data_IF_802047779884
#
_entry.id   IF_802047779884
#
_cell.length_a   1.000
_cell.length_b   1.000
_cell.length_c   1.000
_cell.angle_alpha   90.00
_cell.angle_beta   90.00
_cell.angle_gamma   90.00
#
_symmetry.space_group_name_H-M   'P 1'
#
loop_
_entity.id
_entity.type
_entity.pdbx_description
1 polymer ?
#
# COMPACT_ATOMS: atom_id res chain seq x y z
N UNK A 1 -14.36 5.42 2.32
CA UNK A 1 -13.01 4.42 2.96
C UNK A 1 -12.85 3.26 2.94
N UNK A 2 -11.62 3.32 2.24
CA UNK A 2 -11.52 1.85 1.41
C UNK A 2 -11.17 0.82 1.64
N UNK A 3 -12.50 -0.14 1.88
CA UNK A 3 -13.04 -1.56 2.37
C UNK A 3 -13.75 -2.10 1.01
N UNK A 4 -13.19 -2.32 -0.34
CA UNK A 4 -14.35 -2.70 -1.30
C UNK A 4 -14.72 -3.94 -0.98
N UNK A 5 -14.25 -4.58 -0.49
CA UNK A 5 -14.81 -6.69 0.38
C UNK A 5 -15.17 -6.54 1.27
N UNK A 6 -15.52 -5.50 2.40
CA UNK A 6 -15.95 -5.61 3.82
C UNK A 6 -15.10 -6.79 4.32
N UNK A 7 -13.52 -6.43 4.10
CA UNK A 7 -12.46 -7.25 4.71
C UNK A 7 -11.81 -6.94 6.36
N UNK A 8 -11.79 -5.33 6.24
CA UNK A 8 -11.67 -4.78 7.18
C UNK A 8 -12.75 -4.16 8.23
N UNK A 9 -14.30 -4.64 7.71
CA UNK A 9 -14.98 -4.57 8.70
C UNK A 9 -15.16 -6.03 9.48
N UNK A 10 -14.88 -6.83 8.85
CA UNK A 10 -14.60 -8.38 9.31
C UNK A 10 -13.83 -8.53 10.32
N UNK A 11 -12.82 -8.23 9.84
CA UNK A 11 -11.55 -8.25 11.04
C UNK A 11 -12.06 -7.41 12.44
N UNK A 12 -12.37 -6.18 12.05
CA UNK A 12 -12.71 -5.38 13.17
C UNK A 12 -14.18 -6.35 14.20
N UNK A 13 -14.79 -6.89 13.84
CA UNK A 13 -15.25 -8.06 14.31
C UNK A 13 -14.90 -9.08 15.22
N UNK A 14 -13.82 -9.16 14.76
CA UNK A 14 -13.10 -10.48 15.36
C UNK A 14 -13.40 -11.89 14.16
N UNK A 15 -13.99 -11.77 13.23
CA UNK A 15 -13.90 -12.95 12.27
C UNK A 15 -12.87 -13.09 11.76
N UNK A 16 -11.65 -12.32 11.36
CA UNK A 16 -10.79 -12.85 10.63
C UNK A 16 -9.45 -12.39 11.53
N UNK A 17 -8.96 -13.82 12.30
CA UNK A 17 -7.59 -13.64 12.94
C UNK A 17 -6.35 -13.18 11.93
N UNK A 18 -5.43 -12.39 12.69
CA UNK A 18 -4.33 -11.69 12.34
C UNK A 18 -3.99 -10.88 11.07
N UNK A 19 -5.29 -9.97 11.02
CA UNK A 19 -5.26 -9.53 10.40
C UNK A 19 -4.66 -7.80 9.99
N UNK A 20 -3.73 -7.70 9.55
CA UNK A 20 -2.70 -6.75 9.11
C UNK A 20 -3.42 -5.34 9.18
N UNK A 21 -2.74 -4.22 9.94
CA UNK A 21 -3.56 -3.50 10.62
C UNK A 21 -4.89 -3.18 11.25
N UNK A 22 -5.21 -4.43 12.10
CA UNK A 22 -6.09 -4.94 12.56
C UNK A 22 -5.76 -5.29 14.24
N UNK A 23 -5.59 -6.45 13.77
CA UNK A 23 -5.22 -7.62 15.03
C UNK A 23 -3.70 -7.77 14.88
N UNK A 24 -3.02 -7.39 13.52
CA UNK A 24 -1.68 -7.69 13.44
C UNK A 24 -0.95 -6.64 13.39
N UNK A 25 0.22 -6.28 13.52
CA UNK A 25 0.83 -4.55 13.19
C UNK A 25 1.22 -4.83 11.20
N UNK A 26 1.32 -3.53 10.73
CA UNK A 26 1.96 -3.51 9.79
C UNK A 26 3.45 -2.72 10.11
N UNK A 27 4.41 -3.55 9.51
CA UNK A 27 5.97 -3.04 9.87
C UNK A 27 5.93 -2.31 8.45
N UNK A 28 6.42 -1.09 8.74
CA UNK A 28 6.84 -0.27 7.13
C UNK A 28 8.43 0.05 7.07
N UNK A 29 8.66 -0.49 6.09
CA UNK A 29 9.82 -0.98 5.23
C UNK A 29 10.83 0.25 5.91
N UNK A 30 11.61 -0.05 6.79
CA UNK A 30 13.07 0.89 6.86
C UNK A 30 14.22 1.81 6.22
N UNK A 31 13.99 0.40 4.83
CA UNK A 31 14.68 1.55 3.70
C UNK A 31 13.85 1.36 2.32
N UNK A 32 12.80 1.67 2.00
CA UNK A 32 12.49 1.36 0.81
C UNK A 32 13.32 2.03 -0.49
N UNK A 33 13.45 1.49 -1.41
CA UNK A 33 13.47 1.61 -2.81
C UNK A 33 13.02 2.78 -3.30
N UNK A 34 11.56 3.09 -3.20
CA UNK A 34 10.64 4.11 -3.53
C UNK A 34 9.63 4.26 -2.24
N UNK A 35 8.74 5.32 -2.33
CA UNK A 35 7.64 5.41 -1.62
C UNK A 35 6.48 6.26 -2.43
N UNK A 36 5.01 5.69 -2.13
CA UNK A 36 4.02 6.09 -3.08
C UNK A 36 3.10 6.62 -1.88
N UNK A 37 2.36 7.43 -1.85
CA UNK A 37 1.44 7.58 -0.53
C UNK A 37 0.24 7.95 -1.69
N UNK A 38 -0.71 6.74 -1.57
CA UNK A 38 -1.41 6.82 -2.80
C UNK A 38 -2.82 7.34 -2.54
N UNK A 39 -2.94 8.34 -1.01
CA UNK A 39 -3.93 8.84 -0.01
C UNK A 39 -3.39 10.26 -1.32
N UNK A 40 -2.63 10.60 -1.51
CA UNK A 40 -2.19 12.03 -2.02
C UNK A 40 -2.49 12.05 -3.92
N UNK A 41 -1.70 10.91 -3.96
CA UNK A 41 -1.12 10.77 -5.86
C UNK A 41 -2.59 9.99 -6.28
N UNK A 42 -2.84 10.68 -7.30
CA UNK A 42 -3.66 9.86 -8.68
C UNK A 42 -2.95 8.29 -8.85
N UNK A 43 -3.77 7.70 -9.52
CA UNK A 43 -3.25 5.94 -10.04
C UNK A 43 -2.44 6.84 -11.26
N UNK A 44 -2.15 7.57 -11.70
CA UNK A 44 -1.61 8.08 -13.34
C UNK A 44 -0.36 8.73 -12.54
N UNK A 45 -0.74 9.72 -11.81
CA UNK A 45 0.62 10.16 -11.19
C UNK A 45 1.80 9.20 -10.24
N UNK A 46 1.23 7.57 -9.67
CA UNK A 46 1.67 6.79 -8.94
C UNK A 46 2.62 6.35 -9.77
N UNK A 47 1.68 6.07 -11.26
CA UNK A 47 2.51 5.23 -12.28
C UNK A 47 3.61 5.89 -12.76
N UNK A 48 3.27 7.09 -13.21
CA UNK A 48 4.42 7.84 -13.90
C UNK A 48 5.46 8.20 -12.48
N UNK A 49 5.65 8.40 -11.53
CA UNK A 49 6.66 7.66 -10.77
C UNK A 49 7.27 6.79 -10.67
N UNK A 50 6.57 5.86 -10.58
CA UNK A 50 6.99 4.26 -10.08
C UNK A 50 7.94 4.15 -11.92
N UNK A 51 7.73 4.62 -12.81
CA UNK A 51 8.02 4.39 -14.21
C UNK A 51 9.28 5.11 -14.42
N UNK A 52 9.73 6.57 -14.53
CA UNK A 52 10.57 7.49 -13.99
C UNK A 52 11.63 6.66 -13.23
N UNK A 53 11.32 6.05 -11.53
CA UNK A 53 12.31 5.58 -10.87
C UNK A 53 12.97 4.45 -11.61
N UNK A 54 12.36 3.88 -12.42
CA UNK A 54 13.03 2.22 -13.21
C UNK A 54 13.74 2.83 -14.56
N UNK A 55 13.13 3.28 -15.32
CA UNK A 55 14.44 4.18 -16.11
C UNK A 55 15.52 4.83 -16.26
N UNK A 56 15.29 5.48 -14.66
CA UNK A 56 16.50 5.74 -13.95
C UNK A 56 17.57 4.94 -13.54
N UNK A 57 17.02 4.14 -12.68
CA UNK A 57 17.86 2.80 -12.63
C UNK A 57 18.44 1.88 -13.85
N UNK A 58 17.92 2.51 -15.32
CA UNK A 58 18.48 1.85 -15.82
C UNK A 58 17.93 0.02 -16.92
N UNK A 59 16.73 0.35 -16.27
CA UNK A 59 15.64 -1.13 -16.28
C UNK A 59 15.15 -1.35 -17.36
N UNK A 60 14.88 0.36 -18.36
CA UNK A 60 14.63 0.18 -19.62
C UNK A 60 15.79 0.90 -20.24
#
# INVERSE_FOLDING_TARGET
KRDPKGMYKKARQGLIKDYTGVSAPYEEPENPDLIIDTTKLSIEESVKIIYNYLKNKGWF
#
